data_IF_344557506029
#
_entry.id   IF_344557506029
#
_cell.length_a   1.000
_cell.length_b   1.000
_cell.length_c   1.000
_cell.angle_alpha   90.00
_cell.angle_beta   90.00
_cell.angle_gamma   90.00
#
_symmetry.space_group_name_H-M   'P 1'
#
loop_
_entity.id
_entity.type
_entity.pdbx_description
1 polymer ?
#
# COMPACT_ATOMS: atom_id res chain seq x y z
N UNK A 1 -22.77 12.10 -28.31
CA UNK A 1 -22.30 12.52 -27.18
C UNK A 1 -20.65 11.58 -26.85
N UNK A 2 -19.74 12.43 -26.55
CA UNK A 2 -18.41 11.64 -26.31
C UNK A 2 -18.90 10.86 -24.67
N UNK A 3 -17.85 9.45 -24.41
CA UNK A 3 -18.30 9.19 -23.76
C UNK A 3 -17.20 9.88 -22.68
N UNK A 4 -18.22 9.93 -21.38
CA UNK A 4 -18.08 10.75 -20.31
C UNK A 4 -16.87 9.55 -19.68
N UNK A 5 -15.32 9.88 -20.24
CA UNK A 5 -14.09 9.31 -19.49
C UNK A 5 -14.02 10.53 -17.86
N UNK A 6 -14.05 8.88 -17.07
CA UNK A 6 -13.87 9.65 -15.38
C UNK A 6 -12.60 9.85 -15.62
N UNK A 7 -12.36 10.97 -14.52
CA UNK A 7 -11.12 11.29 -14.26
C UNK A 7 -10.56 10.88 -13.08
N UNK A 8 -9.83 10.35 -12.25
CA UNK A 8 -9.23 9.82 -11.11
C UNK A 8 -9.39 10.87 -10.00
N UNK A 9 -10.06 10.45 -8.95
CA UNK A 9 -10.25 11.66 -7.79
C UNK A 9 -8.73 12.04 -7.31
N UNK A 10 -8.61 13.74 -7.31
CA UNK A 10 -7.43 14.21 -6.55
C UNK A 10 -7.12 13.59 -5.22
N UNK A 11 -8.25 13.28 -4.41
CA UNK A 11 -7.85 12.82 -2.99
C UNK A 11 -9.17 11.48 -2.90
N UNK A 12 -8.88 10.94 -2.10
CA UNK A 12 -9.73 9.74 -1.70
C UNK A 12 -10.66 9.80 -0.40
N UNK A 13 -11.85 9.76 -0.66
CA UNK A 13 -12.73 10.26 0.35
C UNK A 13 -13.68 9.33 0.84
N UNK A 14 -12.92 7.96 1.06
CA UNK A 14 -13.30 6.45 1.53
C UNK A 14 -12.72 7.28 3.34
N UNK A 15 -13.70 6.61 3.92
CA UNK A 15 -13.63 6.67 5.53
C UNK A 15 -13.85 5.04 6.19
N UNK A 16 -12.75 4.58 6.94
CA UNK A 16 -12.12 3.32 6.83
C UNK A 16 -11.76 3.46 8.15
N UNK A 17 -12.94 2.67 9.26
CA UNK A 17 -12.63 2.19 10.95
C UNK A 17 -11.33 1.87 11.04
N UNK A 18 -10.58 1.79 12.12
CA UNK A 18 -9.36 1.57 12.43
C UNK A 18 -9.61 1.59 13.95
N UNK A 19 -10.70 1.82 14.24
CA UNK A 19 -10.71 1.23 15.75
C UNK A 19 -12.69 1.29 15.72
N UNK A 20 -12.73 1.27 17.22
CA UNK A 20 -14.28 1.39 17.01
C UNK A 20 -14.72 2.73 16.94
N UNK A 21 -14.07 3.45 17.13
CA UNK A 21 -14.08 5.27 17.47
C UNK A 21 -13.21 5.93 16.51
N UNK A 22 -12.35 5.26 15.77
CA UNK A 22 -11.33 6.20 14.95
C UNK A 22 -12.26 5.96 13.80
N UNK A 23 -11.53 7.00 12.58
CA UNK A 23 -11.88 6.43 11.46
C UNK A 23 -10.73 6.95 10.46
N UNK A 24 -9.87 6.73 9.56
CA UNK A 24 -8.73 7.35 8.77
C UNK A 24 -9.14 7.36 7.08
N UNK A 25 -8.90 8.07 5.84
CA UNK A 25 -8.68 7.87 4.63
C UNK A 25 -7.18 7.61 4.03
N UNK A 26 -7.39 7.29 3.28
CA UNK A 26 -5.88 6.76 2.46
C UNK A 26 -5.13 7.35 1.74
N UNK A 27 -3.80 7.76 1.67
CA UNK A 27 -3.22 8.28 0.55
C UNK A 27 -3.71 7.91 -0.75
N UNK A 28 -3.42 8.81 -1.95
CA UNK A 28 -4.11 8.73 -3.07
C UNK A 28 -3.46 7.66 -3.77
N UNK A 29 -1.97 6.99 -3.27
CA UNK A 29 -1.43 6.35 -4.05
C UNK A 29 -0.20 5.72 -2.82
N UNK A 30 0.76 4.87 -3.74
CA UNK A 30 1.82 4.72 -2.17
C UNK A 30 2.85 5.66 -2.34
N UNK A 31 3.64 5.88 -1.77
CA UNK A 31 4.12 6.47 -0.98
C UNK A 31 5.53 6.38 -1.91
N UNK A 32 6.04 7.66 -2.42
CA UNK A 32 7.03 7.24 -3.73
C UNK A 32 8.05 8.42 -2.82
N UNK A 33 9.51 8.52 -3.20
CA UNK A 33 10.65 8.85 -2.89
C UNK A 33 12.01 9.59 -4.18
N UNK A 34 12.51 10.75 -4.47
CA UNK A 34 13.42 11.08 -5.74
C UNK A 34 14.11 11.64 -4.85
N UNK A 35 15.22 10.21 -4.59
CA UNK A 35 16.84 10.54 -3.82
C UNK A 35 17.83 11.93 -4.02
N UNK A 36 18.17 12.35 -5.85
CA UNK A 36 18.62 12.83 -6.53
C UNK A 36 18.14 14.56 -6.13
N UNK A 37 16.38 14.51 -6.19
CA UNK A 37 15.65 15.68 -5.94
C UNK A 37 15.87 16.25 -4.05
N UNK A 38 15.66 14.71 -3.49
CA UNK A 38 15.10 14.97 -2.15
C UNK A 38 13.48 15.78 -2.19
N UNK A 39 13.05 14.41 -3.19
CA UNK A 39 11.72 15.19 -2.96
C UNK A 39 10.37 13.67 -2.94
N UNK A 40 9.33 14.15 -1.87
CA UNK A 40 8.34 13.00 -1.45
C UNK A 40 7.12 13.40 -2.04
N UNK A 41 6.34 12.29 -2.75
CA UNK A 41 5.02 11.94 -3.45
C UNK A 41 4.58 11.08 -3.15
N UNK A 42 2.85 11.31 -3.78
CA UNK A 42 2.44 9.41 -3.57
C UNK A 42 2.39 9.46 -5.22
N UNK A 43 2.02 8.22 -5.43
CA UNK A 43 2.04 7.53 -6.97
C UNK A 43 0.70 8.41 -7.37
N UNK A 44 0.89 8.79 -8.95
CA UNK A 44 -0.10 9.48 -9.39
C UNK A 44 -1.68 8.54 -9.49
N UNK A 45 -1.23 7.27 -9.80
CA UNK A 45 -2.36 6.16 -9.93
C UNK A 45 -2.17 5.41 -8.58
N UNK A 46 -3.42 4.62 -7.78
CA UNK A 46 -3.38 3.50 -6.89
C UNK A 46 -2.89 2.47 -7.40
N UNK A 47 -2.49 2.15 -8.72
CA UNK A 47 -2.12 1.32 -9.82
C UNK A 47 -0.53 0.98 -9.30
N UNK A 48 -0.15 2.32 -9.73
CA UNK A 48 1.38 2.92 -9.81
C UNK A 48 2.48 2.46 -8.49
N UNK A 49 3.55 1.11 -9.18
CA UNK A 49 4.49 1.14 -8.46
C UNK A 49 5.66 1.16 -9.40
N UNK A 50 7.24 0.41 -8.83
CA UNK A 50 8.36 1.56 -8.95
C UNK A 50 8.73 -0.15 -9.92
N UNK A 51 8.53 -1.18 -9.49
CA UNK A 51 9.07 -2.43 -9.34
C UNK A 51 10.54 -2.45 -9.30
N UNK A 52 11.46 -3.25 -10.08
CA UNK A 52 12.62 -3.58 -10.43
C UNK A 52 14.05 -1.63 -9.98
N UNK A 53 12.89 -1.04 -10.67
CA UNK A 53 13.88 0.26 -10.27
C UNK A 53 14.28 0.33 -8.96
N UNK A 54 13.85 -0.38 -8.31
CA UNK A 54 14.55 0.03 -6.27
C UNK A 54 15.42 -0.98 -6.48
N UNK A 55 15.92 -1.52 -7.28
CA UNK A 55 17.32 -2.31 -7.25
C UNK A 55 17.97 -1.00 -7.64
N UNK A 56 18.33 -0.10 -8.06
CA UNK A 56 18.97 1.08 -8.28
C UNK A 56 19.35 2.06 -7.51
N UNK A 57 18.72 1.72 -5.78
CA UNK A 57 18.60 2.94 -4.94
C UNK A 57 19.56 3.45 -4.21
N UNK A 58 20.16 4.37 -4.50
CA UNK A 58 20.79 4.75 -3.61
C UNK A 58 21.11 6.66 -3.85
N UNK A 59 21.39 7.44 -2.68
CA UNK A 59 21.64 8.91 -2.53
C UNK A 59 21.32 9.43 -3.84
N UNK A 60 22.12 9.66 -4.73
CA UNK A 60 22.16 10.10 -6.25
C UNK A 60 21.20 9.36 -6.72
N UNK A 61 20.39 8.21 -7.09
CA UNK A 61 19.52 7.74 -7.88
C UNK A 61 18.85 8.85 -8.54
N UNK A 62 18.53 9.30 -9.64
CA UNK A 62 17.80 10.16 -10.36
C UNK A 62 16.09 9.72 -10.93
N UNK A 63 15.64 9.11 -10.29
CA UNK A 63 14.49 8.33 -10.44
C UNK A 63 13.62 8.24 -9.11
N UNK A 64 12.68 7.96 -9.18
CA UNK A 64 11.74 7.23 -8.39
C UNK A 64 11.77 5.95 -7.34
N UNK A 65 11.51 5.70 -6.10
CA UNK A 65 11.67 4.74 -5.43
C UNK A 65 10.26 4.61 -4.57
N UNK A 66 10.10 3.13 -4.18
CA UNK A 66 9.01 3.38 -3.48
C UNK A 66 8.54 2.32 -2.08
N UNK A 67 9.88 1.63 -2.17
CA UNK A 67 10.27 -0.12 -1.08
C UNK A 67 11.45 0.43 -0.21
N UNK A 68 10.88 0.92 0.89
CA UNK A 68 11.32 1.36 2.17
C UNK A 68 12.06 0.60 2.70
N UNK A 69 12.77 0.57 3.43
CA UNK A 69 13.45 0.37 5.00
C UNK A 69 12.62 0.47 5.68
N UNK A 70 12.88 -0.01 7.00
CA UNK A 70 11.49 0.17 8.08
C UNK A 70 11.93 1.03 8.66
N UNK A 71 10.90 2.76 8.95
CA UNK A 71 12.01 3.52 9.92
C UNK A 71 12.51 4.59 8.90
N UNK A 72 12.37 4.44 7.70
CA UNK A 72 13.59 5.17 6.80
C UNK A 72 13.10 6.50 6.46
N UNK A 73 12.31 7.11 7.34
CA UNK A 73 11.76 8.52 6.97
C UNK A 73 12.76 9.55 6.79
N UNK A 74 14.05 9.33 7.46
CA UNK A 74 15.00 10.33 7.50
C UNK A 74 16.19 10.12 6.52
N UNK A 75 16.15 8.96 6.57
CA UNK A 75 17.12 7.93 5.22
C UNK A 75 16.68 6.70 4.31
N UNK A 76 15.90 7.53 3.34
CA UNK A 76 14.76 6.63 2.51
C UNK A 76 15.84 5.69 1.30
N UNK A 77 17.34 6.20 1.30
CA UNK A 77 17.53 5.39 0.34
C UNK A 77 18.79 4.28 1.38
N UNK A 78 18.84 4.11 2.80
CA UNK A 78 19.49 3.16 3.01
C UNK A 78 18.68 1.72 3.09
N UNK A 79 19.89 0.89 2.53
CA UNK A 79 19.87 -0.55 1.66
C UNK A 79 20.49 -1.21 2.10
N UNK A 80 20.86 -0.80 3.95
CA UNK A 80 21.83 -1.81 4.29
C UNK A 80 21.44 -3.50 4.34
N UNK A 81 21.98 -4.75 4.59
CA UNK A 81 21.51 -5.78 4.80
C UNK A 81 21.47 -6.13 6.42
N UNK A 82 22.09 -5.29 6.77
CA UNK A 82 22.07 -5.47 8.73
C UNK A 82 21.14 -4.65 9.39
N UNK A 83 20.48 -5.58 10.12
CA UNK A 83 19.16 -5.10 11.17
C UNK A 83 19.72 -4.07 12.27
N UNK A 84 20.98 -3.57 12.07
CA UNK A 84 21.49 -3.10 13.41
C UNK A 84 21.63 -1.38 12.87
N UNK A 85 21.68 -1.37 11.38
CA UNK A 85 21.86 -0.08 10.79
C UNK A 85 20.46 0.50 10.28
N UNK A 86 18.87 0.10 11.00
CA UNK A 86 17.63 0.72 10.85
C UNK A 86 17.40 0.93 12.53
N UNK A 87 16.59 1.74 12.20
CA UNK A 87 16.17 2.71 13.78
C UNK A 87 15.66 1.71 14.59
N UNK A 88 15.45 1.57 16.04
CA UNK A 88 14.87 0.78 17.05
C UNK A 88 13.26 1.39 17.63
N UNK A 89 13.31 2.86 17.49
CA UNK A 89 12.24 3.80 17.04
C UNK A 89 11.51 3.76 16.12
N UNK A 90 10.24 3.70 15.79
CA UNK A 90 9.53 4.51 14.46
C UNK A 90 9.66 5.63 14.54
N UNK A 91 10.12 6.05 13.32
CA UNK A 91 10.68 7.44 12.60
C UNK A 91 9.14 6.96 11.60
N UNK A 92 7.92 7.96 11.54
CA UNK A 92 7.08 7.75 10.81
C UNK A 92 7.33 8.79 9.11
N UNK A 93 7.38 8.14 8.10
CA UNK A 93 7.30 8.91 6.97
C UNK A 93 6.56 10.36 6.77
N UNK A 94 5.31 10.03 7.50
CA UNK A 94 4.42 11.83 7.60
C UNK A 94 5.13 12.42 7.94
N UNK A 95 6.36 12.46 8.52
CA UNK A 95 7.18 13.90 9.63
C UNK A 95 7.75 14.47 8.37
N UNK A 96 7.56 13.74 6.66
CA UNK A 96 7.87 14.60 5.91
C UNK A 96 7.17 15.44 4.80
N UNK A 97 7.10 16.27 3.81
CA UNK A 97 6.71 17.04 3.16
C UNK A 97 6.47 16.66 2.08
N UNK A 98 5.11 15.74 2.06
CA UNK A 98 4.59 15.18 0.53
C UNK A 98 3.80 15.94 -0.18
N UNK A 99 4.40 15.96 -1.61
CA UNK A 99 3.99 17.04 -2.56
C UNK A 99 3.70 18.75 -1.44
N UNK A 100 2.07 18.80 -2.12
CA UNK A 100 1.74 19.99 -1.74
C UNK A 100 1.19 19.90 -0.16
N UNK A 101 1.65 18.71 0.88
CA UNK A 101 0.86 18.33 1.99
C UNK A 101 1.86 18.91 3.26
N UNK A 102 1.63 19.44 4.26
CA UNK A 102 2.63 19.88 5.22
C UNK A 102 3.13 18.72 5.95
N UNK A 103 4.72 18.68 6.69
CA UNK A 103 4.93 17.47 7.97
C UNK A 103 3.37 17.19 8.48
N UNK A 104 3.29 16.25 8.85
CA UNK A 104 2.74 15.42 9.74
C UNK A 104 1.45 15.41 9.70
N UNK A 105 0.84 15.88 8.05
CA UNK A 105 -0.44 15.17 7.82
C UNK A 105 -0.98 14.24 7.47
N UNK A 106 -0.31 13.39 6.83
CA UNK A 106 -0.16 11.41 7.08
C UNK A 106 0.87 10.71 8.18
N UNK A 107 0.18 9.66 8.17
CA UNK A 107 0.57 8.75 9.47
C UNK A 107 0.75 7.55 8.83
N UNK A 108 1.78 6.27 9.60
CA UNK A 108 1.59 5.01 9.22
C UNK A 108 0.55 4.46 10.07
N UNK A 109 0.06 3.51 9.44
CA UNK A 109 -1.23 2.85 10.30
C UNK A 109 -0.43 1.76 11.42
N UNK A 110 -0.88 1.70 12.69
CA UNK A 110 -0.47 0.83 13.78
C UNK A 110 -0.53 -0.64 13.18
N UNK A 111 0.17 -2.01 13.71
CA UNK A 111 -0.33 -3.30 13.41
C UNK A 111 -1.75 -3.51 14.11
N UNK A 112 -2.49 -3.05 14.82
CA UNK A 112 -4.03 -2.92 15.72
C UNK A 112 -4.71 -2.28 14.68
N UNK A 113 -4.33 -1.23 14.24
CA UNK A 113 -5.59 -0.50 13.23
C UNK A 113 -5.56 -1.19 11.55
N UNK A 114 -4.13 -2.02 11.19
CA UNK A 114 -4.75 -2.55 10.43
C UNK A 114 -5.18 -4.07 10.67
N UNK A 115 -5.04 -4.47 11.53
CA UNK A 115 -5.92 -6.01 11.93
C UNK A 115 -7.30 -5.23 12.47
N UNK A 116 -7.83 -4.53 12.68
CA UNK A 116 -9.24 -3.66 13.04
C UNK A 116 -9.70 -3.41 11.11
N UNK A 117 -9.12 -2.80 10.60
CA UNK A 117 -9.40 -2.34 9.02
C UNK A 117 -9.37 -3.75 8.48
N UNK A 118 -8.31 -4.91 8.44
CA UNK A 118 -8.83 -6.27 7.91
C UNK A 118 -9.92 -7.24 8.20
N UNK A 119 -9.77 -7.39 9.26
CA UNK A 119 -10.44 -8.54 9.96
C UNK A 119 -11.24 -8.17 11.46
N UNK A 120 -11.69 -6.79 12.10
CA UNK A 120 -13.05 -6.74 12.88
C UNK A 120 -13.67 -5.48 12.74
N UNK A 121 -13.35 -4.50 11.66
CA UNK A 121 -14.19 -3.46 11.36
C UNK A 121 -15.65 -4.20 11.38
N UNK A 122 -16.69 -3.59 11.57
CA UNK A 122 -18.46 -4.59 10.31
C UNK A 122 -18.00 -4.39 8.61
N UNK A 123 -18.53 -5.72 8.94
CA UNK A 123 -18.22 -6.34 7.00
C UNK A 123 -17.18 -6.21 6.71
N UNK A 124 -15.79 -6.48 7.78
CA UNK A 124 -14.49 -6.40 7.45
C UNK A 124 -13.81 -7.68 6.21
N UNK A 125 -14.91 -8.70 5.65
CA UNK A 125 -14.98 -10.04 5.22
C UNK A 125 -15.33 -9.92 3.74
N UNK A 126 -16.65 -8.77 3.69
CA UNK A 126 -17.00 -7.76 2.49
C UNK A 126 -16.50 -7.05 2.31
N UNK A 127 -15.74 -6.16 2.32
CA UNK A 127 -14.88 -4.73 2.34
C UNK A 127 -13.51 -4.76 1.54
N UNK A 128 -13.05 -5.88 1.11
CA UNK A 128 -12.04 -6.39 0.87
C UNK A 128 -11.70 -7.41 0.19
N UNK A 129 -10.85 -7.67 -0.97
CA UNK A 129 -10.84 -8.61 -2.24
C UNK A 129 -9.87 -8.35 -2.82
N UNK A 130 -9.04 -9.41 -3.41
CA UNK A 130 -8.32 -9.39 -4.51
C UNK A 130 -8.53 -9.52 -6.08
N UNK A 131 -7.86 -8.52 -6.61
CA UNK A 131 -8.43 -8.24 -7.76
C UNK A 131 -7.15 -8.04 -8.99
N UNK A 132 -7.07 -7.77 -10.52
CA UNK A 132 -6.25 -7.14 -11.30
C UNK A 132 -7.09 -6.07 -11.43
N UNK A 133 -6.61 -4.97 -11.34
CA UNK A 133 -7.19 -3.21 -11.71
C UNK A 133 -6.28 -3.23 -12.66
N UNK A 134 -6.81 -2.68 -14.29
CA UNK A 134 -5.72 -1.88 -15.27
C UNK A 134 -4.32 -2.89 -15.48
N UNK A 135 -4.41 -4.07 -15.81
CA UNK A 135 -3.44 -4.90 -15.40
C UNK A 135 -2.52 -5.35 -14.79
N UNK A 136 -3.05 -4.45 -13.47
CA UNK A 136 -1.90 -4.67 -12.34
C UNK A 136 -2.66 -5.27 -11.06
N UNK A 137 -2.04 -6.09 -10.34
CA UNK A 137 -2.19 -7.35 -9.68
C UNK A 137 -2.41 -6.37 -8.32
N UNK A 138 -3.35 -6.74 -7.21
CA UNK A 138 -3.56 -6.05 -5.58
C UNK A 138 -4.63 -6.41 -4.67
N UNK A 139 -4.78 -5.77 -3.89
CA UNK A 139 -6.11 -6.36 -2.76
C UNK A 139 -6.86 -4.53 -2.63
N UNK A 140 -7.67 -4.54 -3.00
CA UNK A 140 -8.64 -4.07 -2.72
C UNK A 140 -9.30 -3.89 -1.60
N UNK A 141 -9.53 -2.21 -0.67
CA UNK A 141 -10.34 -2.40 0.37
C UNK A 141 -11.58 -1.21 -0.18
N UNK A 142 -12.52 -1.89 0.50
CA UNK A 142 -13.98 -0.61 0.46
C UNK A 142 -14.07 -0.04 1.81
N UNK A 143 -14.40 1.34 1.67
CA UNK A 143 -14.64 2.26 2.58
C UNK A 143 -16.05 1.46 3.41
N UNK A 144 -16.30 2.23 4.59
CA UNK A 144 -17.12 1.01 5.75
C UNK A 144 -18.61 1.67 4.91
N UNK A 145 -18.48 2.72 4.56
CA UNK A 145 -20.00 3.21 3.59
C UNK A 145 -20.36 3.29 2.58
N UNK A 146 -19.64 1.62 1.76
CA UNK A 146 -19.43 1.74 0.81
C UNK A 146 -20.82 1.49 -0.50
N UNK A 147 -21.07 2.00 -1.70
CA UNK A 147 -21.70 1.93 -2.43
C UNK A 147 -21.65 1.52 -3.75
N UNK A 148 -21.12 -0.01 -4.24
CA UNK A 148 -20.74 -0.61 -5.55
C UNK A 148 -21.18 0.54 -6.45
N UNK A 149 -20.70 1.22 -7.64
CA UNK A 149 -20.99 1.64 -8.80
C UNK A 149 -21.88 0.95 -9.65
N UNK A 150 -22.73 1.84 -10.34
CA UNK A 150 -23.70 1.20 -11.36
C UNK A 150 -22.51 0.63 -12.38
N UNK A 151 -23.01 -0.58 -12.92
CA UNK A 151 -21.98 -1.22 -14.11
C UNK A 151 -20.56 -1.66 -13.60
N UNK A 152 -21.06 -1.83 -12.01
CA UNK A 152 -19.29 -2.52 -11.64
C UNK A 152 -19.85 -3.20 -10.33
N UNK A 153 -19.49 -4.83 -10.99
CA UNK A 153 -19.48 -5.68 -9.86
C UNK A 153 -18.37 -6.30 -9.11
N UNK A 154 -18.54 -6.06 -7.65
CA UNK A 154 -17.28 -6.52 -6.77
C UNK A 154 -17.12 -7.93 -5.88
N UNK A 155 -16.53 -8.57 -5.92
CA UNK A 155 -16.76 -9.93 -5.25
C UNK A 155 -15.53 -10.02 -4.43
N UNK A 156 -15.92 -9.85 -3.65
CA UNK A 156 -14.85 -10.31 -1.53
C UNK A 156 -14.44 -11.14 -1.58
N UNK A 157 -13.06 -11.26 -0.99
CA UNK A 157 -12.17 -12.53 -0.09
C UNK A 157 -10.91 -12.50 -1.69
N UNK A 158 -11.17 -13.88 -1.85
CA UNK A 158 -9.51 -14.05 -2.09
C UNK A 158 -9.82 -15.57 -3.07
N UNK A 159 -8.94 -15.88 -3.75
CA UNK A 159 -9.29 -17.36 -4.49
C UNK A 159 -8.89 -18.47 -4.01
N UNK A 160 -9.71 -19.49 -4.28
CA UNK A 160 -9.49 -20.50 -3.11
C UNK A 160 -8.25 -21.37 -3.65
N UNK A 161 -7.46 -21.48 -4.66
CA UNK A 161 -6.21 -22.12 -4.90
C UNK A 161 -4.97 -21.37 -4.84
N UNK A 162 -4.16 -22.68 -4.06
CA UNK A 162 -2.64 -21.71 -3.94
C UNK A 162 -2.39 -21.80 -5.49
N UNK A 163 -2.17 -20.68 -5.92
CA UNK A 163 -1.67 -20.33 -7.21
C UNK A 163 -0.77 -19.20 -7.73
N UNK A 164 -0.31 -19.18 -8.24
CA UNK A 164 0.63 -18.01 -9.02
C UNK A 164 -0.19 -16.78 -9.83
N UNK A 165 -0.08 -16.38 -9.64
CA UNK A 165 -1.05 -15.08 -10.36
C UNK A 165 -2.82 -14.86 -10.62
N UNK A 166 -3.14 -15.79 -9.93
CA UNK A 166 -4.31 -16.11 -9.80
C UNK A 166 -5.51 -14.16 -9.72
N UNK A 167 -5.14 -13.38 -9.52
CA UNK A 167 -5.75 -12.33 -9.43
C UNK A 167 -6.86 -11.88 -10.36
N UNK A 168 -6.29 -12.41 -11.81
CA UNK A 168 -7.49 -11.96 -12.84
C UNK A 168 -8.47 -13.13 -12.77
N UNK A 169 -8.14 -13.95 -12.48
CA UNK A 169 -9.12 -15.46 -12.58
C UNK A 169 -10.33 -14.86 -11.38
N UNK A 170 -10.17 -14.26 -10.41
CA UNK A 170 -10.96 -14.15 -9.72
C UNK A 170 -11.57 -12.89 -10.02
N UNK A 171 -11.21 -11.78 -10.27
CA UNK A 171 -11.84 -10.66 -10.88
C UNK A 171 -11.58 -9.48 -11.77
N UNK A 172 -11.57 -9.34 -12.47
CA UNK A 172 -10.68 -7.67 -13.11
C UNK A 172 -11.54 -6.92 -13.09
N UNK A 173 -11.20 -5.44 -13.14
CA UNK A 173 -11.07 -3.85 -13.25
C UNK A 173 -10.63 -3.48 -14.46
N UNK A 174 -11.52 -2.98 -15.24
CA UNK A 174 -10.92 -1.77 -16.32
C UNK A 174 -10.38 -0.41 -15.71
N UNK A 175 -9.59 0.15 -16.29
CA UNK A 175 -9.66 1.71 -16.04
C UNK A 175 -10.63 2.48 -15.32
N UNK A 176 -11.57 2.45 -16.49
CA UNK A 176 -12.71 2.96 -15.88
C UNK A 176 -14.05 2.28 -14.91
N UNK A 177 -13.48 1.35 -14.71
CA UNK A 177 -14.34 0.49 -13.62
C UNK A 177 -13.97 1.23 -12.55
N UNK A 178 -12.36 0.99 -12.20
CA UNK A 178 -11.59 1.28 -11.15
C UNK A 178 -11.70 2.70 -10.70
N UNK A 179 -11.76 3.81 -11.54
CA UNK A 179 -12.02 5.44 -11.72
C UNK A 179 -12.92 5.39 -10.87
N UNK A 180 -14.80 4.51 -11.03
CA UNK A 180 -15.60 4.85 -10.50
C UNK A 180 -15.64 4.41 -9.04
N UNK A 181 -14.88 3.16 -8.96
CA UNK A 181 -14.62 2.74 -7.68
C UNK A 181 -14.03 3.50 -6.64
N UNK A 182 -12.79 4.38 -7.25
CA UNK A 182 -12.26 5.01 -6.47
C UNK A 182 -13.03 6.35 -5.93
N UNK A 183 -13.66 7.10 -7.12
CA UNK A 183 -14.89 7.96 -6.95
C UNK A 183 -15.58 7.79 -5.93
N UNK A 184 -16.24 6.55 -5.53
CA UNK A 184 -16.68 5.65 -4.41
C UNK A 184 -15.92 5.56 -3.17
N UNK A 185 -14.99 6.08 -2.74
CA UNK A 185 -13.76 5.64 -1.90
C UNK A 185 -12.93 4.26 -1.88
N UNK A 186 -13.49 3.85 -2.98
CA UNK A 186 -12.47 2.14 -2.97
C UNK A 186 -10.72 2.78 -2.70
N UNK A 187 -9.75 1.93 -2.18
CA UNK A 187 -8.25 1.47 -2.15
C UNK A 187 -7.79 0.62 -2.48
N UNK A 188 -6.67 0.61 -3.70
CA UNK A 188 -6.03 -0.61 -4.10
C UNK A 188 -4.64 -0.53 -3.31
N UNK A 189 -4.42 -2.12 -3.29
CA UNK A 189 -2.93 -1.75 -2.32
C UNK A 189 -2.23 -2.73 -3.77
N UNK A 190 -1.01 -1.75 -5.01
CA UNK A 190 -0.60 -3.26 -6.18
C UNK A 190 0.31 -4.13 -5.41
N UNK A 191 0.24 -5.05 -5.56
CA UNK A 191 1.61 -6.02 -5.43
C UNK A 191 2.46 -5.98 -6.44
N UNK A 192 3.08 -4.96 -5.31
CA UNK A 192 4.73 -4.38 -5.74
C UNK A 192 5.58 -5.24 -5.52
N UNK A 193 5.65 -6.48 -4.92
CA UNK A 193 6.47 -7.02 -4.69
C UNK A 193 7.34 -6.37 -3.44
N UNK A 194 8.37 -7.32 -2.85
CA UNK A 194 9.12 -6.47 -2.26
C UNK A 194 10.79 -6.62 -2.32
N UNK A 195 11.85 -6.04 -1.18
CA UNK A 195 13.16 -6.34 -1.46
C UNK A 195 13.95 -6.65 -0.37
N UNK A 196 15.47 -6.88 -0.12
CA UNK A 196 15.77 -7.44 0.96
C UNK A 196 17.31 -6.67 0.83
N UNK A 197 17.79 -5.08 1.74
CA UNK A 197 19.00 -4.47 1.19
C UNK A 197 18.91 -4.33 -0.65
N UNK A 198 19.73 -4.12 -1.30
CA UNK A 198 20.22 -3.79 -2.98
C UNK A 198 18.81 -5.06 -3.80
N UNK A 199 18.79 -5.89 -2.92
CA UNK A 199 18.38 -7.20 -4.13
C UNK A 199 16.81 -6.76 -3.92
N UNK A 200 16.37 -7.08 -4.87
CA UNK A 200 14.69 -7.25 -5.35
C UNK A 200 14.67 -8.31 -5.62
N UNK A 201 13.35 -8.77 -5.02
CA UNK A 201 12.94 -10.09 -5.67
C UNK A 201 11.85 -9.93 -6.66
N UNK A 202 12.50 -9.98 -7.91
CA UNK A 202 11.32 -9.66 -8.93
C UNK A 202 10.20 -10.51 -8.97
N UNK A 203 10.62 -11.95 -8.72
CA UNK A 203 9.37 -12.88 -8.94
C UNK A 203 8.19 -12.83 -8.19
N UNK A 204 8.28 -11.82 -6.80
CA UNK A 204 7.42 -11.27 -6.22
C UNK A 204 6.20 -10.20 -6.70
N UNK A 205 7.45 -9.09 -7.99
CA UNK A 205 6.13 -8.56 -7.91
C UNK A 205 5.43 -9.30 -8.47
N UNK A 206 4.34 -8.28 -8.62
CA UNK A 206 2.87 -9.25 -9.34
C UNK A 206 2.34 -10.28 -8.44
N UNK A 207 3.00 -10.70 -7.84
CA UNK A 207 2.96 -11.92 -7.27
C UNK A 207 2.24 -11.88 -5.43
N UNK A 208 2.71 -10.60 -5.03
CA UNK A 208 2.66 -10.46 -3.64
C UNK A 208 2.69 -9.19 -3.19
N UNK A 209 1.78 -8.48 -2.55
CA UNK A 209 2.39 -6.88 -1.76
C UNK A 209 2.59 -6.95 -0.25
N UNK A 210 3.39 -6.36 0.02
CA UNK A 210 3.93 -5.92 1.71
C UNK A 210 3.84 -4.71 1.76
N UNK A 211 3.16 -4.51 3.04
CA UNK A 211 2.87 -3.01 3.05
C UNK A 211 3.03 -2.70 5.28
N UNK A 212 3.75 -2.03 5.23
CA UNK A 212 4.55 -1.66 6.74
C UNK A 212 3.28 -1.20 7.78
N UNK A 213 3.36 -1.49 8.84
CA UNK A 213 2.61 -1.02 10.14
C UNK A 213 3.97 -0.16 11.07
N UNK A 214 3.25 0.82 11.26
CA UNK A 214 4.36 1.21 12.66
C UNK A 214 4.78 0.31 13.47
N UNK A 215 4.37 -0.77 13.79
CA UNK A 215 4.58 -1.86 14.87
C UNK A 215 5.88 -2.40 14.82
N UNK A 216 6.64 -3.35 15.94
CA UNK A 216 7.41 -3.65 16.14
C UNK A 216 6.89 -5.10 16.70
N UNK A 217 7.10 -6.45 16.90
CA UNK A 217 7.00 -7.07 17.61
C UNK A 217 7.51 -7.14 18.33
N UNK A 218 6.80 -7.65 19.55
CA UNK A 218 7.39 -7.55 21.43
C UNK A 218 8.38 -8.28 21.76
N UNK A 219 9.70 -7.64 21.46
CA UNK A 219 10.66 -8.61 22.18
C UNK A 219 11.11 -9.14 20.72
N UNK A 220 11.89 -8.58 19.63
CA UNK A 220 12.34 -8.77 19.22
C UNK A 220 12.76 -7.69 18.12
N UNK A 221 13.54 -7.76 17.19
CA UNK A 221 13.65 -7.01 16.17
C UNK A 221 13.18 -6.55 15.26
N UNK A 222 12.00 -7.51 14.57
CA UNK A 222 11.03 -7.77 13.47
C UNK A 222 10.16 -6.76 13.72
N UNK A 223 9.57 -6.23 12.79
CA UNK A 223 8.53 -5.94 12.23
C UNK A 223 7.56 -5.89 11.75
N UNK A 224 6.37 -5.67 12.07
CA UNK A 224 5.07 -5.96 11.48
C UNK A 224 4.53 -5.55 10.61
N UNK A 225 4.18 -6.28 9.10
CA UNK A 225 3.78 -5.52 8.14
C UNK A 225 2.22 -6.58 7.50
N UNK A 226 1.51 -5.89 6.70
CA UNK A 226 0.83 -6.68 5.84
C UNK A 226 1.32 -7.15 4.53
N UNK A 227 0.71 -8.45 4.49
CA UNK A 227 1.10 -9.32 3.70
C UNK A 227 0.02 -10.01 2.54
N UNK A 228 0.00 -9.93 1.30
CA UNK A 228 -1.04 -10.67 0.88
C UNK A 228 -0.96 -11.03 -0.62
N UNK A 229 -1.26 -12.17 -0.72
CA UNK A 229 -1.20 -13.03 -1.97
C UNK A 229 -3.15 -13.11 -2.33
N UNK A 230 -3.09 -13.60 -3.77
CA UNK A 230 -4.55 -13.81 -4.84
C UNK A 230 -5.16 -14.69 -3.73
N UNK A 231 -4.84 -15.60 -2.70
CA UNK A 231 -5.30 -16.81 -2.01
C UNK A 231 -5.36 -16.18 -0.58
N UNK A 232 -4.38 -15.00 0.29
CA UNK A 232 -4.91 -14.85 1.42
C UNK A 232 -4.66 -13.26 1.66
N UNK A 233 -4.48 -12.57 2.86
CA UNK A 233 -3.91 -11.66 3.68
C UNK A 233 -3.70 -11.80 5.19
N UNK A 234 -2.34 -11.41 5.41
CA UNK A 234 -2.41 -11.88 6.72
C UNK A 234 -1.40 -10.83 7.17
N UNK A 235 -0.47 -10.54 8.38
CA UNK A 235 0.28 -9.91 9.23
C UNK A 235 1.57 -10.95 9.34
N UNK A 236 2.35 -10.23 8.97
CA UNK A 236 3.98 -11.51 9.14
C UNK A 236 5.09 -10.26 10.07
N UNK A 237 6.33 -10.88 10.02
CA UNK A 237 7.27 -9.97 11.44
C UNK A 237 8.10 -10.55 10.21
N UNK A 238 9.06 -9.61 9.90
CA UNK A 238 10.36 -9.46 9.28
C UNK A 238 11.29 -8.30 9.79
N UNK A 239 12.34 -9.08 9.02
CA UNK A 239 14.08 -7.78 9.43
C UNK A 239 13.52 -6.62 9.37
N UNK A 240 14.05 -5.54 9.72
CA UNK A 240 14.30 -4.05 9.48
C UNK A 240 14.82 -3.76 8.00
N UNK A 241 15.67 -4.67 7.44
CA UNK A 241 16.27 -4.68 6.42
C UNK A 241 15.24 -4.82 5.21
N UNK A 242 14.52 -5.58 5.11
CA UNK A 242 13.45 -5.45 4.21
C UNK A 242 12.94 -4.34 3.37
N UNK A 243 12.53 -3.78 2.24
CA UNK A 243 11.83 -3.35 1.80
C UNK A 243 10.54 -3.13 1.32
N UNK A 244 9.67 -2.58 2.10
CA UNK A 244 8.37 -2.72 1.61
C UNK A 244 7.39 -1.67 1.28
N UNK A 245 6.73 -1.68 0.91
CA UNK A 245 5.63 -0.03 0.07
C UNK A 245 5.14 -0.26 1.50
N UNK A 246 4.44 1.41 1.64
CA UNK A 246 4.35 2.53 2.67
C UNK A 246 2.86 3.02 2.35
N UNK A 247 1.87 3.00 2.61
CA UNK A 247 0.36 3.52 2.27
C UNK A 247 -0.15 4.07 3.45
N UNK A 248 0.38 5.40 3.17
CA UNK A 248 -0.32 6.18 4.19
C UNK A 248 -1.63 6.77 4.97
N UNK A 249 -1.75 7.48 5.89
CA UNK A 249 -3.39 7.67 6.17
C UNK A 249 -3.50 8.64 6.67
N UNK A 250 -4.78 9.64 6.80
CA UNK A 250 -4.83 10.91 7.51
C UNK A 250 -6.02 10.71 8.19
N UNK A 251 -5.94 10.75 9.55
CA UNK A 251 -7.12 10.80 10.66
C UNK A 251 -8.34 11.78 10.05
N UNK A 252 -9.03 11.33 10.68
CA UNK A 252 -10.97 12.28 9.98
C UNK A 252 -11.44 12.74 11.47
#
# INVERSE_FOLDING_TARGET
EEPDNPTPPSQLNGRFSISATKQVTFSPGNLQYHPANNIWRFAEKQTDYIGDANGNISSTYDGWIDLFGWSTAENPTNISNDDADYPYSFIDWGINKIGSDAPNTWRTLTYDEWNYLLNTRRNASSLKGVAQVDGVNGLIFLPDNWSCPKDVTFKSGFHSENGEMYYSEYQTFTANQWIKMEQSGAVFLPAAGDRKGESMYEFLVQYSGSYYSSSIWLGTSYVIHLIFYSHKAYFSAFERAYGFSVRLVKDL
#
